data_IF_381605673295
#
_entry.id   IF_381605673295
#
_cell.length_a   1.000
_cell.length_b   1.000
_cell.length_c   1.000
_cell.angle_alpha   90.00
_cell.angle_beta   90.00
_cell.angle_gamma   90.00
#
_symmetry.space_group_name_H-M   'P 1'
#
loop_
_entity.id
_entity.type
_entity.pdbx_description
1 polymer ?
#
# COMPACT_ATOMS: atom_id res chain seq x y z
N UNK A 1 20.27 -3.42 -6.46
CA UNK A 1 18.87 -3.76 -5.86
C UNK A 1 18.59 -4.67 -5.05
N UNK A 2 18.61 -4.49 -3.50
CA UNK A 2 18.53 -5.46 -2.17
C UNK A 2 17.09 -6.16 -2.46
N UNK A 3 17.06 -7.49 -2.23
CA UNK A 3 15.28 -8.06 -2.23
C UNK A 3 15.33 -8.50 -1.45
N UNK A 4 14.62 -8.79 -0.49
CA UNK A 4 14.02 -9.36 0.45
C UNK A 4 13.62 -10.85 0.38
N UNK A 5 14.23 -11.66 0.91
CA UNK A 5 13.65 -13.41 0.72
C UNK A 5 12.48 -13.58 1.16
N UNK A 6 11.01 -13.29 -0.50
CA UNK A 6 10.26 -13.70 -0.49
C UNK A 6 10.70 -15.26 -0.71
N UNK A 7 9.60 -16.36 0.06
CA UNK A 7 9.33 -17.24 0.06
C UNK A 7 9.42 -17.82 -1.86
N UNK A 8 10.26 -19.11 -1.93
CA UNK A 8 9.96 -19.63 -3.59
C UNK A 8 8.44 -19.39 -4.17
N UNK A 9 8.30 -18.41 -5.20
CA UNK A 9 7.23 -18.42 -5.73
C UNK A 9 6.35 -17.47 -5.40
N UNK A 10 5.86 -16.51 -4.55
CA UNK A 10 5.33 -15.44 -3.75
C UNK A 10 5.94 -14.09 -4.89
N UNK A 11 4.80 -13.26 -5.46
CA UNK A 11 5.18 -11.92 -6.31
C UNK A 11 5.43 -11.02 -5.28
N UNK A 12 6.50 -10.39 -5.71
CA UNK A 12 7.58 -9.64 -5.03
C UNK A 12 7.05 -8.50 -5.66
N UNK A 13 7.05 -7.34 -4.43
CA UNK A 13 7.18 -6.22 -5.15
C UNK A 13 8.52 -5.77 -5.15
N UNK A 14 8.79 -4.50 -6.39
CA UNK A 14 10.23 -4.08 -6.56
C UNK A 14 9.65 -2.51 -6.32
N UNK A 15 10.61 -1.37 -5.20
CA UNK A 15 10.38 -0.39 -5.04
C UNK A 15 12.08 0.30 -5.15
N UNK A 16 12.22 1.75 -5.53
CA UNK A 16 13.77 2.30 -5.51
C UNK A 16 13.32 3.65 -4.42
N UNK A 17 14.39 3.30 -3.73
CA UNK A 17 14.41 4.87 -2.78
C UNK A 17 15.54 5.16 -3.03
N UNK A 18 16.21 6.59 -2.59
CA UNK A 18 18.06 7.19 -2.60
C UNK A 18 18.24 5.95 -1.48
N UNK A 19 19.43 5.85 -1.96
CA UNK A 19 20.60 4.90 -1.06
C UNK A 19 20.78 6.07 -0.29
N UNK A 20 21.03 7.44 0.03
CA UNK A 20 21.31 8.10 0.59
C UNK A 20 20.73 8.22 2.26
N UNK A 21 19.15 8.17 1.62
CA UNK A 21 18.13 8.13 2.56
C UNK A 21 17.88 7.01 3.37
N UNK A 22 18.58 5.62 2.96
CA UNK A 22 18.16 4.54 3.16
C UNK A 22 19.24 4.39 4.45
N UNK A 23 20.70 4.70 3.56
CA UNK A 23 22.04 4.62 4.61
C UNK A 23 21.82 5.48 5.86
N UNK A 24 21.34 7.14 6.06
CA UNK A 24 20.70 7.50 6.93
C UNK A 24 19.99 6.97 7.94
N UNK A 25 18.57 6.25 7.37
CA UNK A 25 17.90 5.19 8.36
C UNK A 25 18.20 4.08 9.41
N UNK A 26 19.48 3.76 8.51
CA UNK A 26 20.30 2.67 9.52
C UNK A 26 21.10 3.14 10.69
N UNK A 27 21.28 4.59 10.15
CA UNK A 27 22.27 5.33 11.56
C UNK A 27 21.18 5.49 12.72
N UNK A 28 19.67 5.14 12.64
CA UNK A 28 18.82 5.44 13.96
C UNK A 28 18.59 4.41 14.25
N UNK A 29 19.13 4.46 15.43
CA UNK A 29 18.41 3.43 16.98
C UNK A 29 17.49 2.70 16.74
N UNK A 30 17.29 1.30 16.63
CA UNK A 30 15.99 0.58 16.84
C UNK A 30 15.18 0.68 15.23
N UNK A 31 15.74 1.04 14.40
CA UNK A 31 15.51 0.63 13.33
C UNK A 31 15.96 -0.88 12.52
N UNK A 32 14.23 -1.44 12.93
CA UNK A 32 14.79 -3.21 12.50
C UNK A 32 14.38 -3.51 11.18
N UNK A 33 13.32 -2.80 10.29
CA UNK A 33 12.90 -3.10 9.01
C UNK A 33 12.84 -1.57 8.12
N UNK A 34 12.95 -1.45 7.11
CA UNK A 34 12.65 -0.12 6.33
C UNK A 34 11.65 -0.95 5.30
N UNK A 35 10.59 -0.15 4.80
CA UNK A 35 9.26 -0.74 4.05
C UNK A 35 8.77 0.24 3.58
N UNK A 36 8.75 -0.03 2.07
CA UNK A 36 7.78 1.15 1.34
C UNK A 36 6.52 1.04 2.12
N UNK A 37 5.92 2.78 1.81
CA UNK A 37 4.66 2.92 2.51
C UNK A 37 3.51 2.35 2.48
N UNK A 38 3.09 1.58 1.22
CA UNK A 38 2.02 0.46 1.14
C UNK A 38 2.59 -0.35 1.41
N UNK A 39 3.75 -0.98 1.58
CA UNK A 39 3.78 -2.64 2.14
C UNK A 39 3.20 -2.40 3.65
N UNK A 40 3.88 -1.35 4.48
CA UNK A 40 3.47 -1.11 5.59
C UNK A 40 2.15 -1.16 6.26
N UNK A 41 1.12 -0.43 5.54
CA UNK A 41 -0.09 0.30 5.33
C UNK A 41 -1.13 -1.09 5.10
N UNK A 42 -0.47 -1.92 4.05
CA UNK A 42 -1.43 -3.34 3.61
C UNK A 42 -1.13 -4.20 5.03
N UNK A 43 0.62 -4.10 5.52
CA UNK A 43 0.70 -5.52 6.57
C UNK A 43 -0.27 -4.92 7.38
N UNK A 44 -0.30 -3.83 7.98
CA UNK A 44 -1.12 -3.73 9.10
C UNK A 44 -2.85 -4.29 8.91
N UNK A 45 -3.20 -3.83 7.92
CA UNK A 45 -4.38 -4.47 7.49
C UNK A 45 -4.55 -6.01 7.36
N UNK A 46 -3.94 -6.32 7.13
CA UNK A 46 -3.50 -7.83 6.45
C UNK A 46 -4.76 -8.51 7.10
N UNK A 47 -5.28 -8.75 8.35
CA UNK A 47 -5.80 -9.53 8.54
C UNK A 47 -7.57 -9.75 8.71
N UNK A 48 -7.59 -8.45 7.75
CA UNK A 48 -8.95 -7.79 6.92
C UNK A 48 -8.86 -8.60 5.18
N UNK A 49 -7.92 -9.29 4.75
CA UNK A 49 -7.78 -9.51 3.68
C UNK A 49 -8.05 -11.27 3.29
N UNK A 50 -8.70 -12.19 4.25
CA UNK A 50 -8.13 -13.32 4.03
C UNK A 50 -8.79 -15.01 3.16
N UNK A 51 -9.93 -13.79 2.48
CA UNK A 51 -10.68 -14.97 1.83
C UNK A 51 -11.34 -13.69 0.15
N UNK A 52 -11.17 -14.96 -0.97
CA UNK A 52 -11.90 -14.36 -1.72
C UNK A 52 -10.85 -13.14 -2.37
N UNK A 53 -11.74 -11.94 -3.19
CA UNK A 53 -11.66 -10.60 -3.92
C UNK A 53 -11.45 -9.82 -2.84
N UNK A 54 -10.26 -9.30 -2.56
CA UNK A 54 -10.35 -7.85 -2.15
C UNK A 54 -9.17 -6.65 -2.48
N UNK A 55 -9.83 -5.31 -2.07
CA UNK A 55 -8.93 -4.00 -3.34
C UNK A 55 -8.72 -3.33 -1.84
N UNK A 56 -7.56 -3.12 -2.15
CA UNK A 56 -6.61 -1.92 -1.07
C UNK A 56 -6.17 -0.60 -1.97
N UNK A 57 -7.03 0.45 -1.30
CA UNK A 57 -6.70 1.77 -1.69
C UNK A 57 -5.76 2.70 -1.04
N UNK A 58 -4.81 3.06 -1.27
CA UNK A 58 -3.48 3.87 -0.69
C UNK A 58 -4.06 4.98 -0.89
N UNK A 59 -4.38 6.32 -0.21
CA UNK A 59 -4.96 7.33 -1.11
C UNK A 59 -4.14 8.22 -0.21
N UNK A 60 -3.16 8.70 -1.13
CA UNK A 60 -1.98 10.09 -0.64
C UNK A 60 -2.49 11.59 -2.00
N UNK A 61 -1.91 12.40 -1.44
CA UNK A 61 -2.39 13.66 -1.95
C UNK A 61 -1.73 13.56 -3.11
N UNK A 62 -3.34 13.42 -4.11
CA UNK A 62 -3.40 13.85 -5.54
C UNK A 62 -2.91 12.38 -6.24
N UNK A 63 -2.38 11.06 -5.46
CA UNK A 63 -2.48 10.11 -5.77
C UNK A 63 -3.05 9.12 -5.35
N UNK A 64 -3.26 7.77 -6.24
CA UNK A 64 -4.29 6.47 -5.87
C UNK A 64 -3.25 5.07 -5.92
N UNK A 65 -3.13 4.63 -5.07
CA UNK A 65 -2.04 3.60 -4.88
C UNK A 65 -2.83 2.38 -4.84
N UNK A 66 -3.42 1.64 -5.95
CA UNK A 66 -4.54 0.42 -5.85
C UNK A 66 -3.71 -0.76 -5.79
N UNK A 67 -4.04 -1.73 -5.07
CA UNK A 67 -3.92 -3.23 -4.76
C UNK A 67 -4.84 -4.04 -4.87
N UNK A 68 -4.61 -5.10 -5.61
CA UNK A 68 -5.69 -6.51 -5.65
C UNK A 68 -5.48 -7.46 -4.70
N UNK A 69 -5.80 -7.69 -4.01
CA UNK A 69 -5.63 -8.76 -3.13
C UNK A 69 -6.67 -10.25 -4.00
N UNK A 70 -6.20 -11.58 -3.87
CA UNK A 70 -7.05 -12.20 -4.07
C UNK A 70 -6.34 -13.62 -3.30
N UNK A 71 -6.53 -14.13 -2.59
CA UNK A 71 -6.51 -15.24 -1.51
C UNK A 71 -5.50 -14.49 -0.48
N UNK A 72 -5.59 -13.64 0.10
CA UNK A 72 -4.91 -13.24 0.95
C UNK A 72 -3.23 -12.96 0.28
N UNK A 73 -3.17 -13.05 -1.03
CA UNK A 73 -2.02 -12.47 -1.83
C UNK A 73 -2.51 -11.23 -2.89
N UNK A 74 -0.79 -10.33 -2.48
CA UNK A 74 -1.15 -9.23 -3.50
C UNK A 74 -0.79 -9.60 -4.83
N UNK A 75 -1.43 -9.27 -5.97
CA UNK A 75 -1.63 -9.76 -7.28
C UNK A 75 -1.44 -8.44 -8.23
N UNK A 76 -1.98 -7.18 -7.77
CA UNK A 76 -1.78 -6.12 -8.88
C UNK A 76 -1.17 -5.09 -7.82
N UNK A 77 -0.57 -4.18 -8.25
CA UNK A 77 -0.38 -2.65 -8.34
C UNK A 77 0.18 -2.04 -8.73
N UNK A 78 -1.10 -1.04 -8.54
CA UNK A 78 -0.84 0.00 -9.78
C UNK A 78 -0.96 1.65 -9.19
N UNK A 79 -0.02 2.69 -9.58
CA UNK A 79 -0.35 3.62 -8.90
C UNK A 79 -0.83 5.04 -10.25
N UNK A 80 -1.64 5.69 -9.82
CA UNK A 80 -2.65 6.83 -10.97
C UNK A 80 -2.34 8.32 -10.04
N UNK A 81 -2.20 9.37 -10.42
CA UNK A 81 -2.66 10.41 -10.16
C UNK A 81 -4.67 10.28 -9.78
N UNK A 82 -4.52 11.47 -9.01
CA UNK A 82 -6.04 11.47 -8.99
C UNK A 82 -6.87 12.94 -9.54
N UNK A 83 -7.77 12.62 -10.00
CA UNK A 83 -8.86 13.66 -10.57
C UNK A 83 -9.74 13.63 -10.12
N UNK A 84 -10.39 15.05 -10.41
CA UNK A 84 -11.51 15.09 -9.37
C UNK A 84 -12.59 14.54 -10.19
N UNK A 85 -12.68 14.32 -11.10
CA UNK A 85 -14.00 13.36 -11.85
C UNK A 85 -13.70 11.78 -11.60
N UNK A 86 -12.66 11.46 -10.87
CA UNK A 86 -12.22 9.98 -10.81
C UNK A 86 -13.48 8.91 -10.04
N UNK A 87 -14.37 8.12 -10.52
CA UNK A 87 -14.99 7.36 -9.65
C UNK A 87 -14.72 5.96 -9.52
N UNK A 88 -14.03 5.85 -8.14
CA UNK A 88 -13.02 4.75 -7.55
C UNK A 88 -13.51 3.29 -7.53
N UNK A 89 -14.48 2.66 -7.81
CA UNK A 89 -15.19 1.93 -8.35
C UNK A 89 -14.97 1.55 -9.95
N UNK A 90 -15.52 2.22 -10.74
CA UNK A 90 -14.96 2.37 -12.15
C UNK A 90 -13.82 2.45 -12.39
N UNK A 91 -12.53 2.66 -11.75
CA UNK A 91 -11.53 2.56 -11.46
C UNK A 91 -10.64 1.39 -11.30
N UNK A 92 -11.30 1.33 -10.17
CA UNK A 92 -10.83 -0.42 -9.99
C UNK A 92 -10.94 -1.69 -10.94
N UNK A 93 -12.34 -1.37 -11.34
CA UNK A 93 -12.53 -2.29 -12.78
C UNK A 93 -12.08 -2.28 -13.58
N UNK A 94 -11.60 -0.91 -14.20
CA UNK A 94 -10.77 -0.93 -15.22
C UNK A 94 -9.58 -1.47 -15.07
N UNK A 95 -8.94 -0.92 -13.80
CA UNK A 95 -7.41 -1.88 -13.92
C UNK A 95 -7.66 -3.29 -14.05
N UNK A 96 -8.60 -3.93 -13.10
CA UNK A 96 -8.70 -5.39 -13.12
C UNK A 96 -8.49 -5.78 -14.21
N UNK A 97 -9.53 -5.32 -15.68
CA UNK A 97 -10.00 -5.00 -16.99
C UNK A 97 -8.56 -5.37 -17.80
N UNK A 98 -7.86 -4.38 -17.63
CA UNK A 98 -6.33 -3.54 -17.97
C UNK A 98 -5.34 -4.97 -17.75
N UNK A 99 -5.52 -5.61 -16.47
CA UNK A 99 -5.08 -6.75 -15.86
C UNK A 99 -5.05 -8.02 -16.53
N UNK A 100 -5.86 -8.10 -17.49
CA UNK A 100 -6.43 -9.17 -17.49
C UNK A 100 -6.91 -10.25 -16.75
N UNK A 101 -7.62 -9.65 -15.34
CA UNK A 101 -8.08 -10.43 -14.62
C UNK A 101 -9.74 -10.22 -14.66
N UNK A 102 -10.19 -11.25 -14.70
CA UNK A 102 -11.62 -11.67 -14.47
C UNK A 102 -11.96 -11.81 -12.80
N UNK A 103 -11.58 -10.79 -12.15
CA UNK A 103 -12.02 -10.58 -10.59
C UNK A 103 -13.66 -10.38 -10.51
N UNK A 104 -14.22 -11.49 -9.41
CA UNK A 104 -15.70 -10.95 -8.61
C UNK A 104 -15.08 -9.34 -7.89
N UNK A 105 -16.26 -8.79 -8.25
CA UNK A 105 -16.75 -7.81 -7.09
C UNK A 105 -16.06 -7.95 -5.67
N UNK A 106 -15.51 -7.61 -5.28
CA UNK A 106 -14.78 -7.71 -3.52
C UNK A 106 -14.80 -6.55 -2.78
N UNK A 107 -14.86 -6.52 -1.47
CA UNK A 107 -14.35 -5.36 -0.85
C UNK A 107 -13.70 -4.28 -0.95
N UNK A 108 -13.83 -2.90 -0.56
CA UNK A 108 -12.45 -1.70 -1.30
C UNK A 108 -12.39 -1.18 -0.06
N UNK A 109 -11.24 -1.43 0.49
CA UNK A 109 -10.45 -1.33 1.72
C UNK A 109 -9.58 0.15 1.53
N UNK A 110 -9.85 1.39 1.68
CA UNK A 110 -9.46 2.63 1.71
C UNK A 110 -8.55 2.90 2.99
N UNK A 111 -7.15 3.51 2.57
CA UNK A 111 -6.63 3.79 3.72
C UNK A 111 -5.46 5.33 3.01
N UNK A 112 -6.26 6.33 4.04
CA UNK A 112 -5.69 7.37 3.94
C UNK A 112 -4.65 7.81 4.82
N UNK A 113 -3.39 8.66 4.37
CA UNK A 113 -2.69 9.46 5.36
C UNK A 113 -3.54 10.04 5.95
N UNK A 114 -3.54 10.10 7.76
CA UNK A 114 -4.05 10.88 8.74
C UNK A 114 -2.98 12.19 8.09
N UNK A 115 -3.49 13.29 7.24
CA UNK A 115 -3.08 14.29 6.70
C UNK A 115 -1.61 14.99 7.91
N UNK A 116 -0.24 14.87 7.33
CA UNK A 116 0.43 15.30 8.11
C UNK A 116 0.49 16.56 7.61
N UNK A 117 0.13 17.32 8.53
CA UNK A 117 -0.25 19.22 8.01
C UNK A 117 1.50 19.63 8.57
N UNK A 118 1.58 19.92 7.45
CA UNK A 118 3.26 21.12 7.52
C UNK A 118 3.10 21.46 9.25
N UNK A 119 4.15 21.07 9.85
CA UNK A 119 4.16 21.84 11.42
C UNK A 119 3.64 21.51 12.43
N UNK A 120 2.69 20.36 12.21
CA UNK A 120 2.54 19.32 13.39
C UNK A 120 3.12 18.20 13.82
N UNK A 121 3.78 18.54 15.05
CA UNK A 121 4.72 17.71 15.55
C UNK A 121 4.10 15.98 15.21
N UNK A 122 4.47 14.84 14.93
CA UNK A 122 4.01 13.68 14.73
C UNK A 122 3.90 13.38 16.01
N UNK A 123 3.12 12.98 16.44
CA UNK A 123 3.07 12.68 17.55
C UNK A 123 2.48 10.81 17.15
N UNK A 124 3.57 10.19 17.08
CA UNK A 124 4.14 8.68 17.59
C UNK A 124 2.38 7.61 18.31
N UNK A 125 1.69 8.52 19.06
CA UNK A 125 0.82 7.63 19.56
C UNK A 125 -0.68 7.75 19.21
N UNK A 126 -0.72 8.87 18.40
CA UNK A 126 -2.01 8.97 17.16
C UNK A 126 -1.64 7.82 16.35
N UNK A 127 -0.47 7.53 16.08
CA UNK A 127 -0.07 6.25 14.65
C UNK A 127 -0.69 5.52 15.49
N UNK A 128 -0.32 4.75 16.26
CA UNK A 128 -0.74 3.33 16.98
C UNK A 128 -2.42 3.36 17.48
N UNK A 129 -3.09 4.24 18.07
CA UNK A 129 -4.60 4.64 18.10
C UNK A 129 -5.49 3.95 16.53
N UNK A 130 -4.84 4.29 15.70
CA UNK A 130 -5.69 4.61 14.19
C UNK A 130 -5.32 3.20 13.67
N UNK A 131 -5.02 2.20 14.49
CA UNK A 131 -4.41 0.58 13.70
C UNK A 131 -5.09 -0.31 14.65
N UNK A 132 -5.93 0.20 15.69
CA UNK A 132 -6.39 -0.86 16.73
C UNK A 132 -8.14 -1.16 15.92
#
# INVERSE_FOLDING_TARGET
MKTTEAGKGNPRLACAVDRDLVDALHQVSGVTSIQPYLMSALNAQRHRFSEGTSWFVLEEHGRHTIALILEGSLKLVRTRAVRDEDNLPELIEKEARLAGLSVKAGPIFRHSELALVPGMPIDLRTYAMAMG
#
